data_IF_522468891078
#
_entry.id   IF_522468891078
#
_cell.length_a   1.000
_cell.length_b   1.000
_cell.length_c   1.000
_cell.angle_alpha   90.00
_cell.angle_beta   90.00
_cell.angle_gamma   90.00
#
_symmetry.space_group_name_H-M   'P 1'
#
loop_
_entity.id
_entity.type
_entity.pdbx_description
1 polymer ?
#
# COMPACT_ATOMS: atom_id res chain seq x y z
N UNK A 1 -43.44 -10.97 -45.20
CA UNK A 1 -43.12 -10.15 -44.41
C UNK A 1 -42.80 -10.40 -42.99
N UNK A 2 -41.37 -9.61 -43.03
CA UNK A 2 -39.95 -10.31 -41.72
C UNK A 2 -40.43 -9.00 -41.08
N UNK A 3 -40.86 -9.29 -39.89
CA UNK A 3 -40.16 -8.17 -38.70
C UNK A 3 -39.32 -8.55 -38.20
N UNK A 4 -37.89 -7.54 -38.47
CA UNK A 4 -37.18 -7.93 -37.41
C UNK A 4 -36.97 -6.90 -36.09
N UNK A 5 -37.19 -7.75 -34.91
CA UNK A 5 -37.03 -6.99 -33.93
C UNK A 5 -35.64 -6.52 -33.69
N UNK A 6 -35.94 -5.38 -33.98
CA UNK A 6 -34.54 -4.69 -33.07
C UNK A 6 -34.13 -5.13 -31.35
N UNK A 7 -33.13 -5.89 -30.71
CA UNK A 7 -33.24 -6.06 -29.47
C UNK A 7 -32.24 -4.98 -29.19
N UNK A 8 -32.36 -3.61 -28.71
CA UNK A 8 -31.64 -2.65 -28.39
C UNK A 8 -31.07 -3.16 -26.95
N UNK A 9 -29.37 -3.25 -27.00
CA UNK A 9 -28.78 -3.64 -25.79
C UNK A 9 -28.50 -3.01 -24.81
N UNK A 10 -29.01 -1.90 -24.12
CA UNK A 10 -28.79 -0.67 -23.10
C UNK A 10 -27.87 -0.87 -22.31
N UNK A 11 -26.55 -0.80 -22.92
CA UNK A 11 -25.53 -1.13 -22.11
C UNK A 11 -25.32 0.50 -20.82
N UNK A 12 -25.88 -0.38 -19.71
CA UNK A 12 -25.48 0.78 -18.42
C UNK A 12 -24.11 0.96 -18.39
N UNK A 13 -23.40 1.81 -18.71
CA UNK A 13 -22.06 1.90 -18.29
C UNK A 13 -21.82 2.01 -17.08
N UNK A 14 -21.76 1.98 -15.63
CA UNK A 14 -21.62 2.35 -14.32
C UNK A 14 -20.48 2.88 -14.62
N UNK A 15 -20.28 4.66 -14.29
CA UNK A 15 -19.85 5.19 -14.32
C UNK A 15 -19.15 5.15 -12.57
N UNK A 16 -17.97 4.20 -12.49
CA UNK A 16 -17.59 4.24 -11.50
C UNK A 16 -16.77 5.46 -11.23
N UNK A 17 -17.22 6.61 -10.92
CA UNK A 17 -16.16 7.71 -10.58
C UNK A 17 -15.18 7.29 -9.25
N UNK A 18 -13.88 6.74 -9.51
CA UNK A 18 -13.18 7.36 -8.39
C UNK A 18 -12.50 8.40 -8.32
N UNK A 19 -12.84 8.98 -7.52
CA UNK A 19 -12.40 9.94 -6.87
C UNK A 19 -11.05 10.17 -6.84
N UNK A 20 -10.07 10.35 -7.74
CA UNK A 20 -8.72 10.37 -7.31
C UNK A 20 -8.05 11.58 -7.12
N UNK A 21 -8.55 11.45 -5.67
CA UNK A 21 -7.46 12.67 -4.65
C UNK A 21 -6.01 12.53 -5.37
N UNK A 22 -5.97 13.36 -6.37
CA UNK A 22 -4.34 13.44 -6.88
C UNK A 22 -3.57 14.20 -6.37
N UNK A 23 -2.88 14.14 -5.15
CA UNK A 23 -1.59 14.87 -4.58
C UNK A 23 -1.25 15.48 -5.74
N UNK A 24 -1.03 16.84 -4.49
CA UNK A 24 0.17 17.80 -5.77
C UNK A 24 1.33 17.53 -5.97
N UNK A 25 1.62 17.27 -7.39
CA UNK A 25 3.39 16.47 -7.86
C UNK A 25 4.37 17.88 -6.64
N UNK A 26 5.52 17.37 -6.34
CA UNK A 26 6.46 17.96 -6.18
C UNK A 26 7.69 17.25 -6.84
N UNK A 27 8.79 18.27 -5.98
CA UNK A 27 10.35 17.79 -6.75
C UNK A 27 10.93 16.42 -5.88
N UNK A 28 11.76 15.17 -5.90
CA UNK A 28 12.06 15.07 -4.91
C UNK A 28 13.32 15.25 -3.86
N UNK A 29 13.87 16.62 -4.20
CA UNK A 29 14.47 17.53 -3.24
C UNK A 29 13.46 18.10 -2.58
N UNK A 30 12.15 18.33 -2.53
CA UNK A 30 11.18 18.46 -1.42
C UNK A 30 10.58 17.49 -0.58
N UNK A 31 11.09 16.28 -1.10
CA UNK A 31 10.92 15.08 0.31
C UNK A 31 11.59 15.87 1.27
N UNK A 32 10.90 15.13 2.79
CA UNK A 32 11.94 15.44 4.07
C UNK A 32 12.91 14.16 3.71
N UNK A 33 14.20 15.09 4.75
CA UNK A 33 15.44 14.20 4.64
C UNK A 33 15.26 12.76 4.77
N UNK A 34 14.62 12.51 5.77
CA UNK A 34 14.53 11.10 6.30
C UNK A 34 14.03 9.75 4.79
N UNK A 35 13.09 10.64 4.16
CA UNK A 35 12.74 10.38 2.95
C UNK A 35 13.44 10.08 1.67
N UNK A 36 14.31 11.04 1.73
CA UNK A 36 15.42 10.86 0.94
C UNK A 36 16.67 9.76 1.12
N UNK A 37 16.77 9.60 2.39
CA UNK A 37 17.70 8.78 2.97
C UNK A 37 17.67 7.43 2.72
N UNK A 38 15.67 7.16 3.17
CA UNK A 38 15.16 5.97 2.77
C UNK A 38 15.21 5.57 1.44
N UNK A 39 15.19 6.01 0.81
CA UNK A 39 14.70 5.69 -1.18
C UNK A 39 16.25 5.70 -1.12
N UNK A 40 17.45 6.52 -1.10
CA UNK A 40 19.03 6.05 -1.47
C UNK A 40 19.50 4.83 -1.04
N UNK A 41 19.30 4.46 0.33
CA UNK A 41 19.35 3.43 1.12
C UNK A 41 18.28 2.07 0.54
N UNK A 42 17.31 2.10 0.24
CA UNK A 42 16.43 0.80 0.21
C UNK A 42 15.80 0.70 -1.65
N UNK A 43 16.31 1.72 -2.67
CA UNK A 43 16.34 1.36 -3.85
C UNK A 43 16.96 2.69 -4.34
N UNK A 44 18.35 2.11 -4.23
CA UNK A 44 19.42 2.78 -4.67
C UNK A 44 20.04 2.82 -6.30
N UNK A 45 18.90 1.55 -6.77
CA UNK A 45 19.28 1.13 -7.88
C UNK A 45 17.71 1.35 -9.13
N UNK A 46 16.68 2.25 -8.46
CA UNK A 46 15.51 2.89 -8.89
C UNK A 46 15.45 3.79 -9.14
N UNK A 47 15.24 4.62 -9.98
CA UNK A 47 14.71 6.10 -10.34
C UNK A 47 12.68 6.39 -10.11
N UNK A 48 13.15 7.68 -9.38
CA UNK A 48 12.18 8.39 -9.19
C UNK A 48 11.30 8.97 -9.98
N UNK A 49 9.92 8.40 -10.43
CA UNK A 49 9.06 8.66 -11.47
C UNK A 49 8.12 9.78 -11.35
N UNK A 50 7.71 9.66 -10.15
CA UNK A 50 7.18 10.64 -9.60
C UNK A 50 6.67 11.11 -7.84
N UNK A 51 6.79 11.85 -7.67
CA UNK A 51 6.63 12.51 -5.98
C UNK A 51 5.17 13.52 -5.60
N UNK A 52 4.45 12.77 -5.23
CA UNK A 52 3.16 13.67 -4.64
C UNK A 52 2.97 13.99 -3.05
N UNK A 53 2.74 15.26 -2.96
CA UNK A 53 2.63 15.21 -1.39
C UNK A 53 0.51 15.50 -1.40
N UNK A 54 0.04 14.87 -0.32
CA UNK A 54 -1.34 14.77 -0.15
C UNK A 54 -1.42 15.33 1.56
N UNK A 55 -2.43 15.96 1.12
CA UNK A 55 -3.07 16.44 2.84
C UNK A 55 -4.29 15.49 3.05
N UNK A 56 -3.90 14.52 3.69
CA UNK A 56 -4.92 13.61 4.11
C UNK A 56 -5.50 13.95 5.13
N UNK A 57 -7.03 13.24 5.90
CA UNK A 57 -7.08 13.52 7.25
C UNK A 57 -6.47 13.35 8.12
N UNK A 58 -5.38 12.61 8.04
CA UNK A 58 -4.48 12.32 9.24
C UNK A 58 -3.43 13.49 9.43
N UNK A 59 -2.71 14.42 8.31
CA UNK A 59 -2.30 15.07 8.18
C UNK A 59 -1.30 15.05 6.69
N UNK A 60 -0.27 15.63 6.46
CA UNK A 60 0.29 15.38 5.22
C UNK A 60 1.30 14.36 5.21
N UNK A 61 1.32 13.57 3.85
CA UNK A 61 1.83 12.34 3.32
C UNK A 61 2.38 12.42 2.02
N UNK A 62 3.46 11.90 1.65
CA UNK A 62 4.11 11.71 0.71
C UNK A 62 4.31 10.50 -0.03
N UNK A 63 3.96 10.30 -1.03
CA UNK A 63 3.86 8.95 -2.21
C UNK A 63 4.96 9.23 -3.10
N UNK A 64 5.76 8.22 -3.34
CA UNK A 64 6.57 8.30 -4.37
C UNK A 64 6.40 6.83 -5.52
N UNK A 65 6.41 6.90 -6.44
CA UNK A 65 6.32 6.47 -7.78
C UNK A 65 7.44 6.18 -8.45
N UNK A 66 7.84 4.81 -8.18
CA UNK A 66 9.40 4.36 -8.99
C UNK A 66 9.56 3.67 -10.42
N UNK A 67 10.10 4.07 -11.51
CA UNK A 67 10.21 3.68 -12.80
C UNK A 67 9.88 1.83 -13.06
N UNK A 68 10.19 1.22 -11.53
CA UNK A 68 10.01 -0.29 -11.67
C UNK A 68 8.73 0.06 -11.21
N UNK A 69 7.86 0.45 -11.15
CA UNK A 69 6.55 0.25 -10.64
C UNK A 69 6.44 -0.23 -9.00
N UNK A 70 7.22 -0.03 -8.25
CA UNK A 70 7.31 -0.07 -7.00
C UNK A 70 7.06 1.23 -6.66
N UNK A 71 6.37 1.72 -4.82
CA UNK A 71 5.64 2.32 -4.59
C UNK A 71 6.58 2.80 -3.22
N UNK A 72 6.65 4.21 -2.50
CA UNK A 72 6.96 4.43 -0.98
C UNK A 72 5.86 5.48 -0.35
N UNK A 73 5.29 5.06 0.33
CA UNK A 73 4.43 6.62 1.12
C UNK A 73 5.18 6.91 2.38
N UNK A 74 5.45 8.31 2.87
CA UNK A 74 6.30 8.95 3.80
C UNK A 74 4.93 9.72 4.55
N UNK A 75 5.29 9.80 5.79
CA UNK A 75 5.22 10.51 6.56
C UNK A 75 5.01 12.16 6.53
N UNK A 76 4.54 13.19 7.33
CA UNK A 76 4.85 15.05 6.76
C UNK A 76 6.52 14.73 7.72
N UNK A 77 6.95 13.49 8.48
CA UNK A 77 8.44 14.21 9.03
C UNK A 77 9.14 12.86 8.12
N UNK A 78 8.68 12.02 7.22
CA UNK A 78 9.74 11.58 6.26
C UNK A 78 9.58 9.81 6.66
N UNK A 79 9.16 9.76 8.01
CA UNK A 79 8.99 8.18 7.95
C UNK A 79 8.54 7.69 7.07
N UNK A 80 8.75 6.32 6.51
CA UNK A 80 7.99 5.45 5.91
C UNK A 80 6.51 4.65 6.59
N UNK A 81 5.77 4.73 5.69
CA UNK A 81 4.06 4.19 6.06
C UNK A 81 3.74 3.00 5.45
N UNK A 82 4.01 2.94 3.99
CA UNK A 82 3.77 2.05 3.41
C UNK A 82 4.76 1.60 2.12
N UNK A 83 5.47 0.18 1.49
CA UNK A 83 6.05 0.46 1.04
C UNK A 83 5.65 -0.98 -0.06
N UNK A 84 5.57 -0.81 -1.43
CA UNK A 84 4.95 -2.11 -2.10
C UNK A 84 6.25 -2.58 -2.88
N UNK A 85 6.28 -3.25 -3.46
CA UNK A 85 7.71 -3.81 -4.34
C UNK A 85 6.95 -3.65 -5.85
N UNK A 86 7.79 -3.43 -6.95
CA UNK A 86 7.42 -3.95 -8.44
C UNK A 86 6.71 -5.32 -8.92
N UNK A 87 6.00 -4.91 -9.70
CA UNK A 87 5.22 -6.49 -9.96
C UNK A 87 6.46 -7.40 -10.23
N UNK A 88 6.14 -8.80 -9.60
CA UNK A 88 7.00 -10.03 -9.64
C UNK A 88 8.50 -10.08 -8.77
N UNK A 89 8.02 -9.02 -8.09
CA UNK A 89 9.67 -8.93 -7.30
C UNK A 89 8.86 -8.51 -5.86
N UNK A 90 9.82 -8.49 -4.62
CA UNK A 90 9.66 -8.23 -3.07
C UNK A 90 10.18 -7.36 -2.49
N UNK A 91 9.18 -6.69 -1.45
CA UNK A 91 9.83 -5.71 -0.57
C UNK A 91 10.99 -5.81 -0.22
N UNK A 92 12.15 -4.60 0.09
CA UNK A 92 13.71 -5.42 0.65
C UNK A 92 12.82 -6.29 1.85
N UNK A 93 13.84 -7.02 1.58
CA UNK A 93 14.31 -7.47 3.72
C UNK A 93 14.76 -6.53 4.79
N UNK A 94 15.79 -6.21 4.24
CA UNK A 94 15.83 -4.71 5.12
C UNK A 94 14.94 -3.82 5.59
N UNK A 95 13.53 -3.43 5.08
CA UNK A 95 12.77 -2.77 5.62
C UNK A 95 11.82 -3.35 6.53
N UNK A 96 11.73 -4.65 6.17
CA UNK A 96 10.80 -6.20 6.80
C UNK A 96 11.54 -5.70 8.34
N UNK A 97 10.46 -6.01 9.44
CA UNK A 97 11.04 -6.09 10.57
C UNK A 97 10.87 -7.68 10.60
N UNK A 98 11.83 -7.84 11.17
CA UNK A 98 12.81 -9.53 11.69
C UNK A 98 11.21 -10.30 11.91
N UNK A 99 10.62 -9.73 12.92
CA UNK A 99 9.40 -10.62 13.85
C UNK A 99 8.46 -11.07 12.94
N UNK A 100 8.10 -9.84 11.73
CA UNK A 100 7.17 -10.21 10.76
C UNK A 100 8.04 -11.18 9.46
N UNK A 101 8.91 -11.20 9.05
CA UNK A 101 9.89 -11.38 7.96
C UNK A 101 9.69 -13.17 8.48
N UNK A 102 10.37 -13.60 9.67
CA UNK A 102 10.12 -15.09 10.47
C UNK A 102 9.13 -15.38 10.33
N UNK A 103 7.78 -14.92 10.53
CA UNK A 103 6.37 -15.45 11.07
C UNK A 103 5.81 -15.66 9.63
N UNK A 104 6.22 -14.54 8.55
CA UNK A 104 6.04 -15.07 6.94
C UNK A 104 6.72 -16.48 6.53
N UNK A 105 8.09 -16.08 6.68
CA UNK A 105 8.98 -17.49 6.18
C UNK A 105 7.85 -19.01 7.11
N UNK A 106 7.68 -18.93 7.82
CA UNK A 106 6.76 -20.07 8.85
C UNK A 106 5.86 -20.52 8.72
N UNK A 107 5.01 -19.68 8.35
CA UNK A 107 3.45 -20.07 8.44
C UNK A 107 2.89 -19.88 7.08
N UNK A 108 3.98 -19.05 6.02
CA UNK A 108 3.67 -18.94 4.58
C UNK A 108 4.95 -19.36 3.87
N UNK A 109 5.61 -20.19 3.61
CA UNK A 109 6.52 -20.98 2.95
C UNK A 109 6.42 -20.58 1.41
N UNK A 110 7.29 -20.45 0.89
CA UNK A 110 7.45 -19.91 -0.49
C UNK A 110 6.22 -18.87 -1.36
N UNK A 111 5.93 -17.91 0.13
CA UNK A 111 5.25 -16.67 -0.36
C UNK A 111 6.59 -15.33 0.29
N UNK A 112 6.44 -14.56 -0.61
CA UNK A 112 7.54 -13.02 -0.33
C UNK A 112 6.25 -12.24 0.12
N UNK A 113 6.93 -10.97 0.58
CA UNK A 113 6.23 -10.01 0.71
C UNK A 113 6.39 -9.23 -0.10
N UNK A 114 5.05 -8.79 -1.03
CA UNK A 114 4.92 -7.68 -1.99
C UNK A 114 4.31 -6.54 -1.54
N UNK A 115 3.70 -6.29 -0.47
CA UNK A 115 3.22 -4.45 0.04
C UNK A 115 3.63 -5.40 2.14
N UNK A 116 3.84 -4.08 2.40
CA UNK A 116 3.87 -3.86 3.93
C UNK A 116 3.52 -2.44 4.20
N UNK A 117 2.81 -2.38 5.00
CA UNK A 117 2.55 -0.83 5.64
C UNK A 117 2.25 -0.74 6.96
N UNK A 118 2.02 0.43 7.86
CA UNK A 118 2.65 0.44 9.28
C UNK A 118 0.95 0.51 9.41
N UNK A 119 0.81 0.67 10.85
CA UNK A 119 -0.68 0.53 11.06
C UNK A 119 -0.41 0.64 12.62
N UNK A 120 -1.42 1.22 13.42
CA UNK A 120 -1.39 1.18 14.82
C UNK A 120 -1.97 0.09 15.53
N UNK A 121 -0.43 -0.15 16.02
CA UNK A 121 0.02 -1.20 16.79
C UNK A 121 -0.04 -2.28 15.87
N UNK A 122 1.00 -1.84 14.62
CA UNK A 122 1.63 -3.12 13.99
C UNK A 122 1.50 -2.92 12.63
N UNK A 123 1.51 -4.13 11.82
CA UNK A 123 1.06 -4.04 10.21
C UNK A 123 0.72 -4.46 9.82
N UNK A 124 0.15 -4.25 8.23
CA UNK A 124 -0.58 -4.81 7.73
C UNK A 124 0.58 -5.56 6.38
N UNK A 125 0.37 -6.57 5.56
CA UNK A 125 1.17 -7.22 5.25
C UNK A 125 0.72 -8.05 3.84
N UNK A 126 0.95 -7.54 2.57
CA UNK A 126 0.41 -8.53 1.91
C UNK A 126 1.37 -9.19 1.11
N UNK A 127 0.82 -10.56 0.76
CA UNK A 127 1.82 -11.64 0.05
C UNK A 127 1.41 -12.33 -1.22
N UNK A 128 2.78 -12.49 -1.73
CA UNK A 128 2.75 -12.43 -3.47
C UNK A 128 1.40 -13.76 -4.04
N UNK A 129 0.88 -14.15 -2.58
CA UNK A 129 -0.22 -15.60 -3.36
C UNK A 129 -1.78 -14.10 -3.42
N UNK A 130 -1.61 -13.00 -2.79
CA UNK A 130 -2.61 -12.21 -3.00
C UNK A 130 -3.24 -12.52 -0.80
N UNK A 131 -2.35 -13.35 -0.12
CA UNK A 131 -2.96 -13.12 1.06
C UNK A 131 -2.52 -11.97 1.99
N UNK A 132 -4.13 -11.20 2.29
CA UNK A 132 -3.34 -9.74 3.74
C UNK A 132 -3.11 -10.42 4.71
N UNK A 133 -2.21 -9.84 5.94
CA UNK A 133 -1.74 -10.36 7.45
C UNK A 133 -1.68 -9.13 7.65
N UNK A 134 -2.56 -8.70 8.72
CA UNK A 134 -2.67 -8.02 10.29
C UNK A 134 -1.94 -8.78 11.11
N UNK A 135 -0.86 -7.73 11.18
CA UNK A 135 -0.03 -8.48 12.53
C UNK A 135 0.74 -7.87 13.44
N UNK A 136 0.36 -7.62 14.53
CA UNK A 136 1.44 -7.02 15.61
C UNK A 136 2.66 -6.70 15.50
N UNK A 137 3.45 -5.61 16.47
CA UNK A 137 5.22 -5.49 15.99
C UNK A 137 5.68 -6.66 16.21
N UNK A 138 5.08 -7.57 17.45
CA UNK A 138 5.63 -8.96 17.51
C UNK A 138 5.44 -10.19 16.59
N UNK A 139 5.01 -9.66 15.51
CA UNK A 139 4.18 -10.50 14.74
C UNK A 139 2.39 -11.59 14.94
N UNK A 140 2.42 -11.19 15.67
CA UNK A 140 0.98 -11.87 16.38
C UNK A 140 -0.21 -11.49 15.40
N UNK A 141 -1.44 -12.12 14.99
CA UNK A 141 -2.35 -11.91 14.57
C UNK A 141 -3.08 -10.90 15.03
N UNK A 142 -3.77 -10.20 14.54
CA UNK A 142 -4.74 -8.74 15.47
C UNK A 142 -5.71 -9.74 14.84
N UNK A 143 -6.49 -9.77 15.60
CA UNK A 143 -7.78 -10.45 15.97
C UNK A 143 -8.92 -8.68 15.49
N UNK A 144 -9.92 -9.40 14.49
CA UNK A 144 -10.74 -8.35 14.13
C UNK A 144 -11.16 -7.65 15.29
N UNK A 145 -11.72 -6.34 15.10
CA UNK A 145 -12.12 -5.89 16.92
C UNK A 145 -13.69 -6.12 16.32
N UNK A 146 -14.00 -7.00 17.46
CA UNK A 146 -15.85 -6.94 17.96
C UNK A 146 -15.73 -6.11 18.32
N UNK A 147 -16.56 -5.12 17.07
CA UNK A 147 -17.82 -4.27 17.45
C UNK A 147 -18.75 -4.79 18.53
N UNK A 148 -18.55 -3.71 19.92
CA UNK A 148 -19.48 -3.98 20.95
C UNK A 148 -20.36 -4.06 20.37
N UNK A 149 -21.65 -4.65 19.56
CA UNK A 149 -23.21 -4.63 19.99
C UNK A 149 -23.07 -4.00 21.44
N UNK A 150 -23.61 -3.08 21.64
CA UNK A 150 -24.27 -2.34 22.91
C UNK A 150 -25.30 -2.79 23.28
N UNK A 151 -25.55 -3.91 24.39
CA UNK A 151 -26.64 -4.06 24.45
C UNK A 151 -27.57 -3.05 25.21
N UNK A 152 -28.69 -2.45 24.85
CA UNK A 152 -29.59 -1.67 25.45
C UNK A 152 -30.10 -2.15 26.06
N UNK A 153 -30.46 -2.31 27.26
CA UNK A 153 -31.31 -2.70 28.43
C UNK A 153 -32.03 -1.22 28.41
#
# INVERSE_FOLDING_TARGET
MKKFLATMLLMVVASVSATIFAGTPIKQSELPKAAQSFITKYFPKDQVRKVEKDNGRRGMEYEVDFTSGAEADFTSDGNWKKVKAAHGTSVPSAIVPTAIAKYVATNFKGQTIVEISRKRGGYEVELSNGSELKLTEDAKPMQPRQGGRGQRR
#
